data_IF_826158376392
#
_entry.id   IF_826158376392
#
_cell.length_a   1.000
_cell.length_b   1.000
_cell.length_c   1.000
_cell.angle_alpha   90.00
_cell.angle_beta   90.00
_cell.angle_gamma   90.00
#
_symmetry.space_group_name_H-M   'P 1'
#
loop_
_entity.id
_entity.type
_entity.pdbx_description
1 polymer ?
#
# COMPACT_ATOMS: atom_id res chain seq x y z
N UNK A 1 42.32 -64.09 -15.84
CA UNK A 1 43.19 -62.89 -14.97
C UNK A 1 44.07 -62.13 -15.40
N UNK A 2 43.72 -61.11 -16.57
CA UNK A 2 44.26 -60.49 -17.25
C UNK A 2 44.39 -58.68 -16.72
N UNK A 3 45.09 -58.29 -16.10
CA UNK A 3 45.31 -56.72 -15.17
C UNK A 3 45.33 -56.06 -16.11
N UNK A 4 44.27 -55.22 -16.16
CA UNK A 4 43.57 -53.61 -16.43
C UNK A 4 44.52 -52.86 -16.09
N UNK A 5 45.34 -53.19 -15.01
CA UNK A 5 45.97 -52.25 -13.44
C UNK A 5 46.84 -51.92 -14.26
N UNK A 6 47.26 -51.12 -15.33
CA UNK A 6 48.98 -50.31 -15.71
C UNK A 6 49.00 -49.80 -17.39
N UNK A 7 46.97 -48.85 -17.27
CA UNK A 7 47.15 -47.82 -18.06
C UNK A 7 47.61 -46.38 -17.55
N UNK A 8 48.71 -45.56 -16.99
CA UNK A 8 48.65 -44.35 -16.38
C UNK A 8 48.12 -43.23 -17.15
N UNK A 9 47.81 -43.47 -18.34
CA UNK A 9 47.65 -42.23 -19.18
C UNK A 9 45.86 -42.09 -19.02
N UNK A 10 45.34 -43.52 -18.70
CA UNK A 10 43.89 -43.14 -18.40
C UNK A 10 43.53 -42.21 -16.96
N UNK A 11 44.20 -42.37 -15.97
CA UNK A 11 44.44 -41.60 -15.16
C UNK A 11 44.27 -39.95 -15.11
N UNK A 12 45.39 -39.98 -16.09
CA UNK A 12 46.02 -38.66 -16.06
C UNK A 12 44.59 -37.39 -16.96
N UNK A 13 44.30 -38.47 -17.68
CA UNK A 13 43.07 -38.03 -18.93
C UNK A 13 41.91 -37.33 -18.23
N UNK A 14 41.37 -38.61 -16.86
CA UNK A 14 40.48 -38.56 -16.56
C UNK A 14 40.38 -37.12 -15.13
N UNK A 15 41.61 -36.88 -14.82
CA UNK A 15 41.64 -35.91 -13.66
C UNK A 15 41.86 -34.57 -14.74
N UNK A 16 42.40 -35.03 -16.05
CA UNK A 16 41.85 -33.40 -16.52
C UNK A 16 40.75 -33.30 -16.95
N UNK A 17 39.75 -34.23 -17.51
CA UNK A 17 38.24 -34.05 -17.48
C UNK A 17 37.75 -33.19 -16.34
N UNK A 18 37.91 -34.05 -14.93
CA UNK A 18 37.28 -33.75 -14.04
C UNK A 18 37.55 -32.60 -13.39
N UNK A 19 38.92 -32.06 -13.77
CA UNK A 19 39.23 -30.39 -13.21
C UNK A 19 38.54 -29.46 -14.53
N UNK A 20 38.48 -29.57 -15.56
CA UNK A 20 37.81 -28.62 -16.64
C UNK A 20 36.42 -29.01 -16.54
N UNK A 21 35.64 -29.60 -15.53
CA UNK A 21 33.65 -30.33 -15.53
C UNK A 21 34.09 -29.04 -14.04
N UNK A 22 34.95 -29.10 -12.91
CA UNK A 22 35.06 -28.58 -11.87
C UNK A 22 35.30 -26.91 -11.92
N UNK A 23 35.87 -26.68 -13.26
CA UNK A 23 36.07 -25.27 -13.73
C UNK A 23 35.03 -24.76 -13.95
N UNK A 24 33.74 -25.19 -14.34
CA UNK A 24 32.43 -24.62 -15.22
C UNK A 24 31.54 -24.47 -13.78
N UNK A 25 31.36 -25.39 -12.93
CA UNK A 25 30.71 -24.91 -11.75
C UNK A 25 30.68 -23.57 -11.38
N UNK A 26 31.73 -22.56 -11.46
CA UNK A 26 31.83 -21.32 -10.91
C UNK A 26 31.01 -20.32 -11.68
N UNK A 27 30.25 -20.49 -12.55
CA UNK A 27 29.65 -19.55 -13.12
C UNK A 27 27.82 -19.86 -12.73
N UNK A 28 27.52 -21.37 -12.28
CA UNK A 28 26.25 -21.64 -12.07
C UNK A 28 27.07 -21.08 -10.65
N UNK A 29 27.02 -20.50 -9.69
CA UNK A 29 27.23 -20.64 -8.49
C UNK A 29 26.73 -19.03 -8.68
N UNK A 30 27.15 -18.06 -9.30
CA UNK A 30 26.92 -16.42 -9.41
C UNK A 30 25.25 -16.62 -9.77
N UNK A 31 24.79 -17.19 -10.72
CA UNK A 31 23.61 -17.15 -11.29
C UNK A 31 22.54 -17.68 -10.31
N UNK A 32 23.02 -18.79 -9.29
CA UNK A 32 21.95 -19.14 -8.38
C UNK A 32 21.91 -18.33 -7.03
N UNK A 33 23.28 -17.72 -7.01
CA UNK A 33 23.13 -15.97 -5.64
C UNK A 33 22.50 -15.53 -6.70
N UNK A 34 22.35 -14.64 -7.59
CA UNK A 34 21.72 -13.70 -8.56
C UNK A 34 20.39 -14.20 -7.72
N UNK A 35 19.67 -15.06 -8.42
CA UNK A 35 18.46 -15.39 -8.16
C UNK A 35 17.94 -15.60 -6.83
N UNK A 36 18.41 -16.52 -5.67
CA UNK A 36 17.95 -16.14 -4.36
C UNK A 36 18.39 -14.65 -3.97
N UNK A 37 18.91 -13.52 -4.24
CA UNK A 37 18.98 -12.11 -3.83
C UNK A 37 17.96 -11.47 -4.58
N UNK A 38 17.57 -11.81 -5.67
CA UNK A 38 15.95 -11.36 -6.39
C UNK A 38 14.99 -11.69 -5.56
N UNK A 39 14.81 -13.11 -5.31
CA UNK A 39 14.06 -12.88 -4.55
C UNK A 39 13.37 -12.83 -3.27
N UNK A 40 15.08 -12.82 -2.61
CA UNK A 40 14.80 -11.59 -1.58
C UNK A 40 14.20 -10.35 -1.37
N UNK A 41 14.92 -9.58 -2.89
CA UNK A 41 14.40 -7.96 -2.89
C UNK A 41 13.18 -8.29 -3.27
N UNK A 42 12.20 -9.56 -3.54
CA UNK A 42 11.05 -9.19 -3.80
C UNK A 42 9.67 -9.37 -3.16
N UNK A 43 10.25 -10.67 -1.54
CA UNK A 43 9.98 -10.85 -0.50
C UNK A 43 10.00 -9.17 0.38
N UNK A 44 11.12 -8.72 0.14
CA UNK A 44 11.36 -7.21 1.25
C UNK A 44 10.34 -6.55 0.44
N UNK A 45 10.21 -5.95 -0.69
CA UNK A 45 8.72 -4.98 -1.64
C UNK A 45 7.77 -5.42 -1.19
N UNK A 46 7.64 -6.88 -1.32
CA UNK A 46 5.99 -7.26 -0.75
C UNK A 46 5.85 -7.03 0.41
N UNK A 47 6.51 -7.08 1.09
CA UNK A 47 6.40 -6.82 2.92
C UNK A 47 6.22 -5.87 2.87
N UNK A 48 7.08 -4.74 2.62
CA UNK A 48 6.71 -3.72 2.50
C UNK A 48 5.18 -2.70 2.00
N UNK A 49 4.76 -3.39 0.92
CA UNK A 49 4.05 -2.86 0.17
C UNK A 49 2.88 -3.31 1.33
N UNK A 50 2.55 -4.51 1.50
CA UNK A 50 1.44 -5.12 2.64
C UNK A 50 1.69 -3.97 3.86
N UNK A 51 2.48 -3.67 4.41
CA UNK A 51 2.89 -2.73 5.74
C UNK A 51 2.09 -1.45 5.40
N UNK A 52 2.45 -0.84 4.27
CA UNK A 52 2.00 0.60 3.72
C UNK A 52 0.52 0.40 3.46
N UNK A 53 0.07 -0.89 2.62
CA UNK A 53 -1.69 -1.12 3.05
C UNK A 53 -2.15 -1.10 3.78
N UNK A 54 -1.64 -1.69 5.19
CA UNK A 54 -2.01 -2.02 6.44
C UNK A 54 -2.39 -0.86 6.97
N UNK A 55 -1.13 0.14 6.78
CA UNK A 55 -1.00 1.42 7.79
C UNK A 55 -1.84 2.94 7.25
N UNK A 56 -1.95 2.50 5.60
CA UNK A 56 -2.55 3.54 4.94
C UNK A 56 -4.47 2.90 5.07
N UNK A 57 -4.68 2.15 5.01
CA UNK A 57 -5.97 1.56 5.10
C UNK A 57 -6.60 1.63 6.55
N UNK A 58 -5.52 1.38 7.66
CA UNK A 58 -6.27 1.41 8.73
C UNK A 58 -6.78 2.86 8.92
N UNK A 59 -5.85 3.86 7.90
CA UNK A 59 -6.22 5.37 8.33
C UNK A 59 -8.00 5.47 7.21
N UNK A 60 -7.35 4.83 6.42
CA UNK A 60 -9.07 5.37 5.42
C UNK A 60 -10.07 4.79 6.19
N UNK A 61 -10.54 3.71 6.68
CA UNK A 61 -11.53 3.77 7.60
C UNK A 61 -11.92 4.58 9.20
N UNK A 62 -11.13 6.09 9.00
CA UNK A 62 -11.10 6.83 9.82
C UNK A 62 -11.91 8.11 9.41
N UNK A 63 -13.52 7.41 8.65
CA UNK A 63 -14.35 8.42 8.37
C UNK A 63 -14.65 9.46 9.68
N UNK A 64 -14.13 10.49 9.94
CA UNK A 64 -14.82 11.39 10.78
C UNK A 64 -16.35 12.07 10.34
N UNK A 65 -17.04 11.38 11.31
CA UNK A 65 -18.48 11.23 10.48
C UNK A 65 -19.04 12.48 12.11
N UNK A 66 -19.43 13.26 11.92
CA UNK A 66 -19.51 14.54 12.83
C UNK A 66 -21.00 14.34 12.96
N UNK A 67 -21.37 14.11 14.13
CA UNK A 67 -23.16 14.08 14.23
C UNK A 67 -23.60 15.83 14.48
N UNK A 68 -23.93 15.82 13.56
CA UNK A 68 -24.64 17.66 13.78
C UNK A 68 -26.35 17.65 14.34
N UNK A 69 -26.63 17.59 15.54
CA UNK A 69 -27.86 17.77 15.92
C UNK A 69 -28.81 18.85 15.35
N UNK A 70 -29.51 18.98 14.45
CA UNK A 70 -30.25 20.18 14.16
C UNK A 70 -31.51 19.79 14.35
N UNK A 71 -32.14 21.29 14.67
CA UNK A 71 -33.29 21.08 15.03
C UNK A 71 -34.48 21.69 13.88
N UNK A 72 -34.81 20.64 13.36
CA UNK A 72 -35.88 21.32 11.99
C UNK A 72 -37.25 21.64 12.06
N UNK A 73 -37.22 22.04 13.43
CA UNK A 73 -38.24 22.94 13.46
C UNK A 73 -37.87 24.28 13.46
N UNK A 74 -37.14 25.06 14.57
CA UNK A 74 -36.50 26.05 14.29
C UNK A 74 -36.31 26.48 12.56
N UNK A 75 -35.94 26.25 11.99
CA UNK A 75 -35.95 25.90 10.37
C UNK A 75 -36.99 26.15 9.59
N UNK A 76 -38.10 25.94 9.99
CA UNK A 76 -39.62 25.93 9.32
C UNK A 76 -39.45 24.72 8.27
N UNK A 77 -38.98 23.91 8.16
CA UNK A 77 -39.31 22.62 7.48
C UNK A 77 -39.98 21.62 8.47
N UNK A 78 -41.31 21.46 7.65
CA UNK A 78 -42.32 20.80 7.76
C UNK A 78 -42.38 19.11 7.28
N UNK A 79 -42.96 18.63 7.43
CA UNK A 79 -43.32 16.91 6.49
C UNK A 79 -43.62 17.11 5.73
N UNK A 80 -44.40 17.80 5.17
CA UNK A 80 -44.93 18.40 4.12
C UNK A 80 -44.58 19.42 2.93
N UNK A 81 -43.53 19.85 3.30
CA UNK A 81 -42.37 20.77 2.43
C UNK A 81 -40.87 20.30 2.54
N UNK A 82 -41.04 19.10 3.54
CA UNK A 82 -39.46 18.28 3.53
C UNK A 82 -38.88 17.76 1.86
N UNK A 83 -39.70 17.36 1.21
CA UNK A 83 -38.86 17.54 -0.26
C UNK A 83 -39.10 18.55 -1.47
N UNK A 84 -39.18 19.82 -0.83
CA UNK A 84 -38.81 20.92 -1.46
C UNK A 84 -38.36 21.57 -0.45
N UNK A 85 -37.94 21.87 0.43
CA UNK A 85 -37.07 22.33 1.64
C UNK A 85 -35.43 21.95 1.10
N UNK A 86 -35.10 23.47 0.83
CA UNK A 86 -33.63 23.17 0.87
C UNK A 86 -32.74 22.87 2.14
N UNK A 87 -32.73 21.76 2.34
CA UNK A 87 -31.64 20.86 3.62
C UNK A 87 -30.32 21.65 3.94
N UNK A 88 -29.63 22.00 2.64
CA UNK A 88 -28.57 22.75 2.43
C UNK A 88 -28.45 24.32 3.38
N UNK A 89 -29.85 25.07 3.12
CA UNK A 89 -30.01 26.26 3.48
C UNK A 89 -29.84 25.84 5.01
N UNK A 90 -30.86 25.41 5.27
CA UNK A 90 -30.48 24.91 7.00
C UNK A 90 -29.59 24.47 7.70
N UNK A 91 -28.61 23.48 6.95
CA UNK A 91 -27.58 23.10 7.59
C UNK A 91 -26.55 24.37 7.96
N UNK A 92 -26.32 24.90 6.68
CA UNK A 92 -25.68 26.18 6.78
C UNK A 92 -25.66 27.29 7.90
N UNK A 93 -27.65 27.77 7.91
CA UNK A 93 -27.43 28.74 8.79
C UNK A 93 -27.68 28.12 10.46
N UNK A 94 -27.53 26.88 10.71
CA UNK A 94 -27.33 26.19 12.09
C UNK A 94 -25.58 25.94 12.56
N UNK A 95 -24.78 26.31 11.35
CA UNK A 95 -23.36 26.13 11.39
C UNK A 95 -23.16 28.11 11.63
N UNK A 96 -23.87 28.53 10.99
CA UNK A 96 -23.31 30.18 11.06
C UNK A 96 -24.16 30.38 12.73
N UNK A 97 -24.93 29.89 13.07
CA UNK A 97 -25.34 30.23 14.73
C UNK A 97 -24.76 29.60 15.78
N UNK A 98 -24.11 28.50 15.20
CA UNK A 98 -22.87 27.51 16.21
C UNK A 98 -21.75 28.50 16.17
N UNK A 99 -21.38 29.31 15.24
CA UNK A 99 -19.96 29.82 14.92
C UNK A 99 -19.92 31.42 15.22
N UNK A 100 -20.47 32.34 16.15
CA UNK A 100 -21.04 33.93 15.96
C UNK A 100 -20.16 34.67 16.12
N UNK A 101 -18.56 33.51 16.04
CA UNK A 101 -17.28 34.96 15.45
C UNK A 101 -16.73 34.98 14.53
N UNK A 102 -17.88 34.09 13.12
CA UNK A 102 -17.46 34.54 11.61
C UNK A 102 -18.23 35.72 11.67
N UNK A 103 -17.29 37.20 11.44
CA UNK A 103 -18.36 38.29 11.08
C UNK A 103 -18.13 38.42 9.89
N UNK A 104 -16.97 37.92 9.69
CA UNK A 104 -16.04 38.53 7.62
C UNK A 104 -17.13 38.00 6.96
N UNK A 105 -17.31 38.57 5.39
CA UNK A 105 -17.92 37.96 4.43
C UNK A 105 -16.88 36.69 3.75
N UNK A 106 -15.69 36.43 4.26
CA UNK A 106 -14.71 36.33 3.60
C UNK A 106 -14.86 34.99 4.37
N UNK A 107 -15.15 35.18 5.82
CA UNK A 107 -14.93 33.86 6.84
C UNK A 107 -16.30 32.96 6.51
N UNK A 108 -17.26 33.81 6.13
CA UNK A 108 -18.07 32.97 5.53
C UNK A 108 -18.43 32.37 4.54
N UNK A 109 -17.84 32.59 3.59
CA UNK A 109 -17.26 31.52 2.31
C UNK A 109 -16.09 30.73 2.77
N UNK A 110 -15.44 30.63 3.77
CA UNK A 110 -14.47 29.98 4.21
C UNK A 110 -15.55 28.14 5.01
N UNK A 111 -16.64 28.94 5.87
CA UNK A 111 -17.20 27.89 6.65
C UNK A 111 -18.40 27.28 5.43
N UNK A 112 -18.80 27.93 4.10
CA UNK A 112 -19.72 27.38 3.44
C UNK A 112 -18.97 26.29 2.00
N UNK A 113 -17.90 26.40 1.99
CA UNK A 113 -16.76 25.75 1.22
C UNK A 113 -16.49 24.15 1.65
N UNK A 114 -16.37 24.50 3.00
CA UNK A 114 -16.69 22.95 4.02
C UNK A 114 -17.75 22.05 4.02
#
# INVERSE_FOLDING_TARGET
>A
MTDISAHPELGAKRQKEAKLVKSRYGSDRRFQAYGIICIGIAMLALVTLLISIIGAGYSAFHRHTMKLDINLAAAGVTVENAAQADIRVVVRDAIREMFPSATSRRDRRELGDL
#
